data_IF_135843869742
#
_entry.id   IF_135843869742
#
_cell.length_a   1.000
_cell.length_b   1.000
_cell.length_c   1.000
_cell.angle_alpha   90.00
_cell.angle_beta   90.00
_cell.angle_gamma   90.00
#
_symmetry.space_group_name_H-M   'P 1'
#
loop_
_entity.id
_entity.type
_entity.pdbx_description
1 polymer ?
#
# COMPACT_ATOMS: atom_id res chain seq x y z
N UNK A 1 11.47 25.86 16.71
CA UNK A 1 11.98 24.74 15.91
C UNK A 1 10.92 23.61 15.29
N UNK A 2 10.55 23.68 14.15
CA UNK A 2 9.96 22.74 13.51
C UNK A 2 9.73 21.62 13.09
N UNK A 3 9.18 20.78 13.48
CA UNK A 3 9.06 19.09 13.24
C UNK A 3 9.58 18.57 11.73
N UNK A 4 10.46 18.28 11.31
CA UNK A 4 10.96 17.89 9.91
C UNK A 4 10.06 16.86 9.77
N UNK A 5 9.54 17.35 8.59
CA UNK A 5 8.20 16.17 8.10
C UNK A 5 9.25 15.15 7.51
N UNK A 6 8.86 14.09 8.56
CA UNK A 6 9.67 12.52 7.21
C UNK A 6 9.32 12.00 6.27
N UNK A 7 8.50 12.72 5.52
CA UNK A 7 7.64 12.66 4.15
C UNK A 7 7.19 14.24 3.69
N UNK A 8 8.07 14.52 2.81
CA UNK A 8 7.27 15.72 2.24
C UNK A 8 6.79 15.54 0.99
N UNK A 9 5.25 16.54 0.63
CA UNK A 9 4.97 16.31 -0.57
C UNK A 9 6.39 16.86 -2.03
N UNK A 10 6.05 15.93 -2.82
CA UNK A 10 6.87 16.83 -4.00
C UNK A 10 6.67 18.61 -4.25
N UNK A 11 6.20 18.91 -4.39
CA UNK A 11 5.72 20.57 -4.43
C UNK A 11 6.49 21.04 -3.27
N UNK A 12 6.59 20.61 -2.34
CA UNK A 12 7.13 21.36 -0.57
C UNK A 12 8.97 20.80 -1.43
N UNK A 13 9.16 19.64 -1.38
CA UNK A 13 10.53 19.26 -1.77
C UNK A 13 11.05 20.48 -3.29
N UNK A 14 10.31 20.50 -3.95
CA UNK A 14 10.22 21.21 -4.92
C UNK A 14 11.16 22.75 -4.40
N UNK A 15 10.36 23.80 -3.77
CA UNK A 15 9.85 24.64 -3.20
C UNK A 15 11.13 24.93 -2.36
N UNK A 16 11.57 24.40 -1.38
CA UNK A 16 12.58 23.95 -0.28
C UNK A 16 14.14 24.26 -1.06
N UNK A 17 14.24 23.17 -2.18
CA UNK A 17 15.48 22.66 -1.94
C UNK A 17 15.95 23.10 -3.42
N UNK A 18 14.95 23.58 -4.58
CA UNK A 18 15.37 24.46 -6.22
C UNK A 18 14.59 25.16 -6.73
N UNK A 19 13.40 25.64 -5.51
CA UNK A 19 12.14 26.26 -6.32
C UNK A 19 11.49 26.32 -7.07
N UNK A 20 11.79 25.54 -8.30
CA UNK A 20 11.99 25.02 -9.71
C UNK A 20 11.26 23.46 -10.00
N UNK A 21 10.96 22.81 -10.74
CA UNK A 21 10.39 21.11 -10.73
C UNK A 21 11.45 20.76 -11.46
N UNK A 22 11.57 21.53 -12.45
CA UNK A 22 13.00 20.95 -13.76
C UNK A 22 13.92 20.80 -12.80
N UNK A 23 14.85 21.40 -12.24
CA UNK A 23 15.67 21.86 -11.89
C UNK A 23 15.88 20.60 -10.13
N UNK A 24 14.68 20.70 -9.69
CA UNK A 24 14.26 19.52 -8.87
C UNK A 24 14.76 18.14 -9.30
N UNK A 25 14.07 17.96 -10.39
CA UNK A 25 14.44 16.28 -11.04
C UNK A 25 15.94 16.27 -11.48
N UNK A 26 16.40 17.31 -12.11
CA UNK A 26 17.90 16.99 -12.22
C UNK A 26 18.69 16.67 -10.74
N UNK A 27 18.46 17.48 -9.91
CA UNK A 27 19.00 17.39 -8.49
C UNK A 27 18.38 15.65 -7.74
N UNK A 28 17.58 15.80 -8.04
CA UNK A 28 16.77 14.09 -7.45
C UNK A 28 17.60 12.90 -8.24
N UNK A 29 18.26 12.82 -9.66
CA UNK A 29 19.29 12.11 -10.31
C UNK A 29 20.69 12.24 -9.86
N UNK A 30 20.94 13.24 -9.53
CA UNK A 30 22.25 13.60 -9.14
C UNK A 30 22.60 13.30 -7.53
N UNK A 31 21.64 13.68 -6.57
CA UNK A 31 21.38 13.19 -5.51
C UNK A 31 20.71 11.89 -5.03
N UNK A 32 20.53 11.01 -5.55
CA UNK A 32 20.00 9.77 -5.43
C UNK A 32 19.38 9.26 -3.34
N UNK A 33 20.57 9.51 -2.87
CA UNK A 33 20.30 8.90 -1.67
C UNK A 33 19.33 9.95 -0.87
N UNK A 34 19.74 11.34 -1.18
CA UNK A 34 18.72 12.30 -0.47
C UNK A 34 17.04 12.67 -1.12
N UNK A 35 17.08 12.32 -2.17
CA UNK A 35 15.77 12.12 -2.95
C UNK A 35 14.80 11.33 -1.86
N UNK A 36 15.21 10.39 -1.49
CA UNK A 36 14.38 8.93 -0.52
C UNK A 36 13.97 9.43 0.91
N UNK A 37 12.95 8.54 1.61
CA UNK A 37 12.84 8.72 2.75
C UNK A 37 14.34 8.07 3.43
N UNK A 38 14.61 8.27 4.18
CA UNK A 38 15.89 7.86 5.30
C UNK A 38 15.52 6.07 5.17
N UNK A 39 16.67 5.66 5.32
CA UNK A 39 16.84 4.05 5.63
C UNK A 39 15.98 3.56 7.06
N UNK A 40 15.86 3.88 7.91
CA UNK A 40 15.37 3.87 9.33
C UNK A 40 13.90 4.04 9.45
N UNK A 41 13.35 4.57 8.06
CA UNK A 41 11.90 4.91 7.77
C UNK A 41 11.44 3.69 6.70
N UNK A 42 12.34 3.54 6.15
CA UNK A 42 11.90 1.99 5.14
C UNK A 42 12.10 1.22 6.18
N UNK A 43 12.78 0.50 6.63
CA UNK A 43 13.23 -0.52 7.81
C UNK A 43 12.23 -0.75 8.92
N UNK A 44 11.72 0.41 9.20
CA UNK A 44 10.10 0.09 10.06
C UNK A 44 8.96 0.17 9.43
N UNK A 45 8.63 0.87 8.04
CA UNK A 45 7.83 0.32 7.44
C UNK A 45 7.63 -1.16 7.15
N UNK A 46 8.51 -1.30 6.66
CA UNK A 46 8.94 -2.89 6.21
C UNK A 46 8.69 -3.94 7.30
N UNK A 47 8.78 -3.70 8.39
CA UNK A 47 8.55 -4.19 9.83
C UNK A 47 7.48 -4.42 9.72
N UNK A 48 6.57 -2.80 9.93
CA UNK A 48 4.97 -2.99 9.57
C UNK A 48 4.43 -3.50 9.52
N UNK A 49 4.65 -3.88 7.38
CA UNK A 49 3.99 -4.66 6.90
C UNK A 49 3.53 -5.92 7.40
N UNK A 50 5.35 -7.11 7.64
CA UNK A 50 5.39 -7.80 8.35
C UNK A 50 4.58 -8.70 9.08
N UNK A 51 4.24 -7.23 10.15
CA UNK A 51 3.34 -7.65 11.54
C UNK A 51 2.13 -7.73 10.68
N UNK A 52 1.70 -6.68 9.90
CA UNK A 52 0.06 -7.05 9.18
C UNK A 52 0.02 -8.35 8.67
N UNK A 53 1.12 -8.46 7.73
CA UNK A 53 0.50 -9.40 7.06
C UNK A 53 0.25 -11.20 7.71
N UNK A 54 1.72 -10.80 8.96
CA UNK A 54 1.17 -11.86 10.25
C UNK A 54 -0.60 -12.08 10.83
N UNK A 55 -0.87 -10.95 10.94
CA UNK A 55 -1.80 -10.85 11.58
C UNK A 55 -3.30 -10.82 10.79
N UNK A 56 -2.88 -10.46 9.33
CA UNK A 56 -4.21 -11.22 8.35
C UNK A 56 -4.10 -12.27 8.35
N UNK A 57 -2.99 -13.32 8.54
CA UNK A 57 -2.97 -14.60 8.10
C UNK A 57 -3.75 -15.23 9.34
N UNK A 58 -3.18 -14.81 10.31
CA UNK A 58 -4.00 -15.46 11.75
C UNK A 58 -5.45 -14.65 11.37
N UNK A 59 -5.61 -13.74 11.09
CA UNK A 59 -7.56 -13.64 11.19
C UNK A 59 -7.85 -14.60 10.16
N UNK A 60 -7.11 -15.14 8.99
CA UNK A 60 -7.55 -15.96 7.78
C UNK A 60 -7.83 -17.48 8.34
N UNK A 61 -7.01 -18.12 9.58
CA UNK A 61 -6.90 -19.21 9.81
C UNK A 61 -7.72 -19.28 10.91
N UNK A 62 -8.21 -17.89 11.60
CA UNK A 62 -9.19 -18.00 12.80
C UNK A 62 -10.15 -17.64 12.33
N UNK A 63 -10.82 -17.55 11.09
CA UNK A 63 -12.04 -17.17 10.56
C UNK A 63 -12.86 -18.52 10.46
N UNK A 64 -14.08 -18.58 10.74
CA UNK A 64 -15.30 -19.32 10.93
C UNK A 64 -15.46 -19.21 9.23
N UNK A 65 -15.66 -20.44 8.76
CA UNK A 65 -15.69 -20.57 7.42
C UNK A 65 -17.24 -20.51 7.48
N UNK A 66 -17.95 -19.70 6.52
CA UNK A 66 -19.23 -19.36 6.46
C UNK A 66 -19.74 -19.77 4.58
N UNK A 67 -20.98 -20.36 4.87
CA UNK A 67 -20.91 -21.10 3.40
C UNK A 67 -21.82 -19.54 2.70
N UNK A 68 -21.10 -19.49 1.90
CA UNK A 68 -21.65 -18.15 0.94
C UNK A 68 -22.74 -18.41 -0.08
N UNK A 69 -23.23 -19.87 -0.30
CA UNK A 69 -24.21 -20.18 -0.92
C UNK A 69 -25.00 -21.53 0.26
N UNK A 70 -25.50 -21.01 0.88
CA UNK A 70 -26.49 -22.34 1.01
C UNK A 70 -27.40 -23.31 0.21
N UNK A 71 -26.82 -24.65 0.12
CA UNK A 71 -27.51 -25.46 -0.78
C UNK A 71 -29.10 -24.89 -1.34
N UNK A 72 -29.22 -24.65 -2.71
CA UNK A 72 -30.82 -24.76 -3.27
C UNK A 72 -30.55 -26.20 -2.84
N UNK A 73 -32.62 -26.18 -2.21
CA UNK A 73 -32.91 -27.70 -2.50
C UNK A 73 -32.82 -28.58 -3.33
N UNK A 74 -32.38 -29.74 -3.49
CA UNK A 74 -31.54 -30.54 -4.65
C UNK A 74 -32.93 -30.78 -5.78
N UNK A 75 -33.98 -30.17 -5.40
CA UNK A 75 -35.22 -30.27 -6.59
C UNK A 75 -35.47 -29.28 -7.86
N UNK A 76 -34.81 -28.49 -8.00
CA UNK A 76 -35.29 -27.19 -8.85
C UNK A 76 -34.95 -27.48 -10.12
N UNK A 77 -35.96 -28.17 -11.36
CA UNK A 77 -35.26 -28.70 -12.33
C UNK A 77 -34.85 -28.07 -13.42
N UNK A 78 -34.05 -28.29 -14.15
CA UNK A 78 -32.76 -27.54 -15.23
C UNK A 78 -33.48 -27.34 -16.19
N UNK A 79 -33.90 -26.31 -16.64
CA UNK A 79 -34.56 -25.85 -17.58
C UNK A 79 -33.47 -25.22 -18.58
N UNK A 80 -33.09 -26.12 -19.47
CA UNK A 80 -32.07 -25.04 -20.27
C UNK A 80 -32.68 -24.57 -21.28
N UNK A 81 -32.03 -23.36 -21.89
CA UNK A 81 -33.08 -22.96 -22.80
C UNK A 81 -32.64 -22.87 -23.91
N UNK A 82 -32.58 -23.52 -24.78
CA UNK A 82 -31.80 -23.62 -26.40
C UNK A 82 -32.95 -22.69 -27.27
N UNK A 83 -32.23 -20.95 -27.33
CA UNK A 83 -32.52 -20.72 -29.11
C UNK A 83 -31.32 -19.87 -29.12
#
# INVERSE_FOLDING_TARGET
MTRHKKTRSLADKVKIRTGRRKDYKKWRHENPDEAGPSRRFVSKKQQQRKQQAQKRLERQQNAPTIEIHPSAPKDAPDSGDEH
#
